data_IF_942440553689
#
_entry.id   IF_942440553689
#
_cell.length_a   1.000
_cell.length_b   1.000
_cell.length_c   1.000
_cell.angle_alpha   90.00
_cell.angle_beta   90.00
_cell.angle_gamma   90.00
#
_symmetry.space_group_name_H-M   'P 1'
#
loop_
_entity.id
_entity.type
_entity.pdbx_description
1 polymer ?
#
# COMPACT_ATOMS: atom_id res chain seq x y z
N UNK A 1 -28.87 9.29 4.23
CA UNK A 1 -28.55 8.99 4.08
C UNK A 1 -28.09 8.07 4.22
N UNK A 2 -27.52 8.21 4.08
CA UNK A 2 -27.39 7.02 4.17
C UNK A 2 -26.20 6.67 4.98
N UNK A 3 -25.99 7.36 5.09
CA UNK A 3 -25.10 7.10 5.83
C UNK A 3 -24.65 5.60 5.72
N UNK A 4 -25.22 4.69 6.65
CA UNK A 4 -25.19 3.41 6.43
C UNK A 4 -24.28 3.01 5.16
N UNK A 5 -23.25 4.07 4.14
CA UNK A 5 -23.07 3.27 3.01
C UNK A 5 -21.91 3.76 4.50
N UNK A 6 -21.79 4.47 5.08
CA UNK A 6 -19.86 4.43 5.65
C UNK A 6 -20.00 3.62 6.80
N UNK A 7 -20.35 2.78 6.44
CA UNK A 7 -20.12 1.84 7.09
C UNK A 7 -18.52 0.91 6.98
N UNK A 8 -17.23 1.67 7.48
CA UNK A 8 -15.89 1.12 6.95
C UNK A 8 -15.58 0.83 8.35
N UNK A 9 -14.80 -0.23 7.97
CA UNK A 9 -13.51 -0.76 9.10
C UNK A 9 -13.06 0.26 9.91
N UNK A 10 -12.49 0.19 11.47
CA UNK A 10 -12.48 1.41 12.27
C UNK A 10 -10.81 1.98 11.07
N UNK A 11 -10.15 2.90 11.34
CA UNK A 11 -9.33 3.03 10.97
C UNK A 11 -9.15 2.92 8.96
N UNK A 12 -10.47 2.54 8.41
CA UNK A 12 -10.78 2.56 6.79
C UNK A 12 -10.51 3.87 6.35
N UNK A 13 -10.17 3.64 5.26
CA UNK A 13 -10.31 5.47 4.82
C UNK A 13 -9.99 5.66 3.01
N UNK A 14 -11.08 5.75 2.21
CA UNK A 14 -11.23 6.25 1.16
C UNK A 14 -10.29 7.11 0.74
N UNK A 15 -9.24 6.92 -0.21
CA UNK A 15 -8.07 7.62 -0.70
C UNK A 15 -7.86 7.78 -1.72
N UNK A 16 -8.75 7.05 -2.69
CA UNK A 16 -8.70 7.50 -4.43
C UNK A 16 -9.98 7.22 -4.93
N UNK A 17 -10.18 7.38 -5.91
CA UNK A 17 -11.18 7.16 -6.94
C UNK A 17 -10.68 5.80 -7.55
N UNK A 18 -11.78 5.01 -7.48
CA UNK A 18 -10.63 3.27 -8.40
C UNK A 18 -10.44 3.41 -9.94
N UNK A 19 -10.74 4.02 -10.72
CA UNK A 19 -10.00 4.86 -11.74
C UNK A 19 -9.02 5.47 -11.67
N UNK A 20 -8.51 6.07 -10.57
CA UNK A 20 -7.09 6.77 -10.40
C UNK A 20 -6.52 5.54 -10.72
N UNK A 21 -6.31 4.45 -10.36
CA UNK A 21 -5.32 3.43 -10.34
C UNK A 21 -5.90 1.99 -10.73
N UNK A 22 -5.44 1.93 -12.03
CA UNK A 22 -5.60 1.31 -13.03
C UNK A 22 -4.33 0.00 -12.78
N UNK A 23 -4.98 -1.14 -13.65
CA UNK A 23 -3.94 -2.15 -13.29
C UNK A 23 -2.42 -1.57 -14.25
N UNK A 24 -1.24 -1.45 -13.45
CA UNK A 24 -0.35 -1.19 -13.90
C UNK A 24 0.12 0.15 -13.52
N UNK A 25 -0.43 0.72 -12.53
CA UNK A 25 -0.10 2.44 -12.15
C UNK A 25 0.31 2.03 -10.63
N UNK A 26 0.69 3.11 -10.29
CA UNK A 26 0.65 3.26 -8.73
C UNK A 26 0.59 4.67 -8.40
N UNK A 27 0.40 4.90 -6.88
CA UNK A 27 0.09 6.20 -6.74
C UNK A 27 0.27 6.23 -5.36
N UNK A 28 0.70 7.47 -4.84
CA UNK A 28 0.52 7.93 -3.30
C UNK A 28 0.04 8.99 -2.87
N UNK A 29 -0.49 8.33 -1.89
CA UNK A 29 -1.58 9.38 -1.33
C UNK A 29 -1.14 9.68 0.55
N UNK A 30 -1.74 10.75 1.20
CA UNK A 30 -0.73 11.05 2.05
C UNK A 30 -2.05 10.92 2.94
N UNK A 31 -1.97 9.88 4.27
CA UNK A 31 -2.98 9.69 5.18
C UNK A 31 -2.29 9.93 6.56
N UNK A 32 -2.88 11.13 7.38
CA UNK A 32 -2.74 11.54 8.37
C UNK A 32 -1.00 11.51 8.49
N UNK A 33 -0.48 12.16 7.28
CA UNK A 33 0.75 12.75 7.00
C UNK A 33 1.24 11.44 6.85
N UNK A 34 1.22 10.55 6.75
CA UNK A 34 2.18 9.23 6.40
C UNK A 34 1.79 9.24 4.72
N UNK A 35 2.79 8.82 4.09
CA UNK A 35 2.70 8.61 2.68
C UNK A 35 2.69 6.70 2.18
N UNK A 36 1.63 6.85 1.90
CA UNK A 36 1.61 5.47 1.59
C UNK A 36 1.43 5.41 -0.22
N UNK A 37 2.16 4.34 -0.40
CA UNK A 37 2.29 3.87 -1.94
C UNK A 37 0.90 2.79 -2.51
N UNK A 38 0.16 2.88 -3.79
CA UNK A 38 -0.94 2.06 -3.88
C UNK A 38 -0.64 1.43 -4.76
N UNK A 39 -0.91 -0.06 -4.93
CA UNK A 39 -0.55 -0.60 -6.73
C UNK A 39 -1.33 -0.91 -6.70
N UNK A 40 -1.56 -1.42 -8.66
CA UNK A 40 -2.61 -2.29 -8.90
C UNK A 40 -1.90 -3.02 -9.79
N UNK A 41 -1.85 -4.43 -9.56
CA UNK A 41 -0.67 -5.19 -9.75
C UNK A 41 -1.72 -6.64 -10.61
N UNK A 42 -1.98 -6.22 -12.05
CA UNK A 42 -2.85 -7.18 -12.59
C UNK A 42 -4.05 -7.27 -11.97
N UNK A 43 -4.70 -6.01 -11.51
CA UNK A 43 -6.18 -6.29 -10.43
C UNK A 43 -6.17 -6.42 -9.35
N UNK A 44 -4.62 -6.14 -8.63
CA UNK A 44 -4.24 -7.28 -7.34
C UNK A 44 -3.99 -6.07 -6.18
N UNK A 45 -4.94 -5.13 -5.44
CA UNK A 45 -4.18 -3.47 -4.92
C UNK A 45 -3.90 -4.20 -3.77
N UNK A 46 -2.51 -3.30 -3.49
CA UNK A 46 -1.32 -3.17 -2.38
C UNK A 46 -1.21 -2.36 -2.11
N UNK A 47 -0.69 -1.83 -0.72
CA UNK A 47 -0.71 -0.62 -0.05
C UNK A 47 0.45 -1.00 0.64
N UNK A 48 1.74 -0.19 0.57
CA UNK A 48 2.48 0.03 1.60
C UNK A 48 2.70 1.38 2.13
N UNK A 49 4.06 1.38 3.28
CA UNK A 49 4.06 2.71 3.51
C UNK A 49 5.63 3.16 2.87
N UNK A 50 5.14 3.97 2.29
CA UNK A 50 6.46 4.52 1.33
C UNK A 50 7.85 5.38 2.16
N UNK A 51 8.19 3.81 3.11
CA UNK A 51 9.48 3.94 3.44
C UNK A 51 10.27 2.60 3.58
N UNK A 52 11.39 2.79 2.57
CA UNK A 52 12.43 1.43 2.86
C UNK A 52 12.52 0.71 4.48
N UNK A 53 12.23 -0.40 5.06
CA UNK A 53 12.54 -1.04 5.86
C UNK A 53 14.15 -1.21 6.66
N UNK A 54 15.06 -0.75 5.52
CA UNK A 54 16.41 -0.47 5.30
C UNK A 54 16.63 0.15 6.19
N UNK A 55 16.34 1.28 5.23
CA UNK A 55 17.04 2.81 5.46
C UNK A 55 16.01 4.05 5.62
N UNK A 56 14.71 4.06 5.40
CA UNK A 56 13.66 4.74 5.21
C UNK A 56 13.33 5.33 4.14
N UNK A 57 14.03 5.19 2.92
CA UNK A 57 14.41 5.78 1.75
C UNK A 57 12.67 5.55 0.94
N UNK A 58 12.18 6.72 0.20
CA UNK A 58 11.06 6.41 -0.78
C UNK A 58 10.92 5.24 -1.39
N UNK A 59 9.87 5.03 -1.29
CA UNK A 59 9.94 3.57 -2.71
C UNK A 59 9.29 3.67 -3.70
N UNK A 60 8.51 5.09 -3.61
CA UNK A 60 7.68 5.58 -5.02
C UNK A 60 7.87 5.77 -6.01
N UNK A 61 9.65 5.51 -6.49
CA UNK A 61 10.17 5.86 -8.02
C UNK A 61 10.73 4.31 -8.15
N UNK A 62 10.66 3.21 -6.78
CA UNK A 62 11.07 1.87 -7.07
C UNK A 62 11.02 1.11 -8.24
N UNK A 63 12.15 0.67 -9.34
CA UNK A 63 10.87 -0.14 -10.57
C UNK A 63 10.26 -1.43 -9.58
N UNK A 64 9.48 -1.85 -10.57
CA UNK A 64 8.30 -2.85 -10.39
C UNK A 64 8.52 -3.56 -11.62
N UNK A 65 9.31 -5.10 -11.39
CA UNK A 65 9.06 -6.27 -11.53
C UNK A 65 8.14 -7.15 -11.64
N UNK A 66 6.84 -7.41 -12.58
CA UNK A 66 6.02 -8.33 -11.80
C UNK A 66 5.38 -7.59 -10.54
N UNK A 67 5.08 -8.60 -9.54
CA UNK A 67 5.27 -7.81 -8.11
C UNK A 67 6.51 -7.58 -7.32
N UNK A 68 7.57 -8.09 -7.53
CA UNK A 68 8.60 -7.34 -7.27
C UNK A 68 8.87 -5.95 -7.30
N UNK A 69 9.13 -5.03 -6.10
CA UNK A 69 9.46 -4.08 -6.06
C UNK A 69 10.88 -3.61 -5.50
N UNK A 70 11.93 -3.08 -6.33
CA UNK A 70 13.20 -2.70 -5.96
C UNK A 70 13.32 -1.00 -5.33
N UNK A 71 14.45 -1.03 -4.47
CA UNK A 71 14.29 0.16 -3.67
C UNK A 71 15.09 0.55 -4.13
N UNK A 72 14.75 2.33 -4.89
CA UNK A 72 15.49 3.08 -5.20
C UNK A 72 17.12 2.74 -4.87
N UNK A 73 17.24 3.14 -3.48
CA UNK A 73 18.16 3.64 -2.86
C UNK A 73 19.64 2.42 -2.75
N UNK A 74 19.25 1.43 -2.43
CA UNK A 74 20.29 -0.16 -1.96
C UNK A 74 19.99 -1.44 -3.02
N UNK A 75 18.81 -1.15 -4.10
CA UNK A 75 18.63 -2.31 -5.08
C UNK A 75 17.54 -3.71 -3.82
N UNK A 76 17.06 -3.48 -2.66
CA UNK A 76 16.35 -4.86 -2.23
C UNK A 76 15.30 -4.27 -2.74
N UNK A 77 15.18 -5.65 -2.76
CA UNK A 77 13.73 -6.00 -3.69
C UNK A 77 12.64 -6.61 -2.66
N UNK A 78 11.54 -6.44 -2.56
CA UNK A 78 10.57 -6.87 -1.78
C UNK A 78 8.74 -7.05 -2.65
N UNK A 79 8.64 -8.70 -2.53
CA UNK A 79 7.59 -8.93 -3.22
C UNK A 79 6.37 -8.27 -2.44
N UNK A 80 5.48 -7.83 -3.61
CA UNK A 80 4.27 -6.78 -2.87
C UNK A 80 3.09 -7.93 -2.70
N UNK A 81 3.48 -9.36 -2.74
CA UNK A 81 2.28 -10.01 -3.40
C UNK A 81 2.49 -10.67 -1.85
N UNK A 82 3.46 -10.57 -0.97
CA UNK A 82 3.56 -11.13 0.24
C UNK A 82 4.31 -10.04 1.56
N UNK A 83 5.18 -9.05 0.81
CA UNK A 83 5.12 -7.93 1.94
C UNK A 83 6.75 -7.83 2.18
N UNK A 84 7.12 -9.37 1.50
CA UNK A 84 8.80 -9.31 2.43
C UNK A 84 9.59 -9.75 1.19
N UNK A 85 10.68 -9.64 1.36
CA UNK A 85 11.88 -9.83 0.89
C UNK A 85 11.79 -11.34 0.10
N UNK A 86 12.16 -11.60 -1.19
CA UNK A 86 12.50 -12.97 -1.46
C UNK A 86 13.52 -13.16 -0.98
N UNK A 87 14.69 -12.28 -0.70
CA UNK A 87 16.29 -13.01 -0.11
C UNK A 87 16.11 -13.36 1.14
N UNK A 88 14.90 -12.40 2.52
CA UNK A 88 14.87 -12.86 3.46
C UNK A 88 14.02 -12.17 3.83
N UNK A 89 12.81 -13.34 4.81
CA UNK A 89 11.75 -13.30 5.57
C UNK A 89 11.80 -12.34 6.54
N UNK A 90 12.76 -12.04 7.00
CA UNK A 90 12.70 -10.83 8.44
C UNK A 90 13.15 -9.50 7.79
N UNK A 91 12.97 -9.52 5.73
CA UNK A 91 12.91 -7.97 5.80
C UNK A 91 11.64 -7.60 5.26
N UNK A 92 10.36 -6.95 5.84
CA UNK A 92 9.22 -6.97 5.04
C UNK A 92 8.50 -5.59 5.47
N UNK A 93 7.90 -4.95 4.15
CA UNK A 93 7.57 -3.60 3.65
C UNK A 93 6.97 -3.56 4.94
N UNK A 94 6.36 -2.32 6.00
CA UNK A 94 4.97 -2.53 6.04
C UNK A 94 3.84 -2.03 5.11
N UNK A 95 2.56 -3.29 5.58
CA UNK A 95 1.93 -2.76 4.63
C UNK A 95 0.36 -2.83 5.11
N UNK A 96 -0.79 -2.35 4.21
CA UNK A 96 -1.83 -1.61 4.80
C UNK A 96 -2.95 -2.49 3.83
N UNK A 97 -3.85 -3.34 4.30
CA UNK A 97 -5.04 -3.52 3.88
C UNK A 97 -5.79 -2.90 3.06
N UNK A 98 -6.39 -3.17 1.79
CA UNK A 98 -6.60 -2.23 0.97
C UNK A 98 -7.60 -2.86 -0.12
N UNK A 99 -8.56 -2.31 -0.45
CA UNK A 99 -9.64 -3.23 -1.34
C UNK A 99 -10.33 -2.31 -2.09
N UNK A 100 -10.80 -2.12 -3.03
CA UNK A 100 -11.98 -1.31 -3.91
C UNK A 100 -13.60 -1.22 -3.48
N UNK A 101 -13.60 -0.21 -2.71
CA UNK A 101 -15.19 0.23 -2.21
C UNK A 101 -16.11 0.46 -3.03
N UNK A 102 -16.88 0.95 -3.22
CA UNK A 102 -18.40 1.45 -4.15
C UNK A 102 -17.57 2.74 -4.49
N UNK A 103 -17.15 3.53 -3.34
CA UNK A 103 -16.48 4.89 -3.25
C UNK A 103 -15.19 4.95 -3.88
N UNK A 104 -14.67 4.06 -3.89
CA UNK A 104 -13.13 4.79 -4.53
C UNK A 104 -12.37 2.97 -3.75
N UNK A 105 -11.15 3.34 -3.49
CA UNK A 105 -9.81 2.71 -3.20
C UNK A 105 -9.92 2.84 -1.47
N UNK A 106 -9.91 1.96 -0.97
CA UNK A 106 -9.99 2.10 0.67
C UNK A 106 -8.96 1.73 0.97
N UNK A 107 -8.03 2.06 2.26
CA UNK A 107 -7.23 1.73 2.76
C UNK A 107 -7.30 2.01 4.60
N UNK A 108 -7.05 0.77 5.07
CA UNK A 108 -6.88 0.40 6.75
C UNK A 108 -6.03 0.86 6.97
N UNK A 109 -5.73 1.87 8.15
CA UNK A 109 -4.61 2.57 8.84
C UNK A 109 -4.94 1.68 9.91
N UNK A 110 -3.75 0.72 10.58
CA UNK A 110 -3.86 0.30 11.44
C UNK A 110 -3.96 0.94 12.95
N UNK A 111 -4.74 1.70 12.54
CA UNK A 111 -4.49 2.39 13.86
C UNK A 111 -3.93 2.25 14.87
N UNK A 112 -5.52 1.36 15.17
CA UNK A 112 -4.99 1.16 16.16
C UNK A 112 -4.19 -0.14 16.67
N UNK A 113 -3.60 -0.24 15.74
CA UNK A 113 -2.38 -0.47 15.84
C UNK A 113 -3.09 -2.16 16.21
N UNK A 114 -2.25 -2.44 16.42
CA UNK A 114 -2.36 -3.89 16.68
C UNK A 114 -2.27 -3.88 17.73
N UNK A 115 -2.77 -4.58 17.71
CA UNK A 115 -3.26 -4.48 19.19
C UNK A 115 -2.13 -5.10 19.01
N UNK A 116 -1.74 -4.86 19.40
CA UNK A 116 -0.68 -5.91 19.94
C UNK A 116 -0.99 -6.51 20.10
#
# INVERSE_FOLDING_TARGET
MDVSTQIQAPGERVVCRADELLPGQRKIVFIDGRGVVLFNIGGQLRAIDNSCPHNGASLLAGPLDGSVLRCPAHGLTFDLLTGCSPASRALCLKTFPVRQAEDGIAVTLEAGGPPA
#
